data_IF_659791252716
#
_entry.id   IF_659791252716
#
_cell.length_a   1.000
_cell.length_b   1.000
_cell.length_c   1.000
_cell.angle_alpha   90.00
_cell.angle_beta   90.00
_cell.angle_gamma   90.00
#
_symmetry.space_group_name_H-M   'P 1'
#
loop_
_entity.id
_entity.type
_entity.pdbx_description
1 polymer ?
#
# COMPACT_ATOMS: atom_id res chain seq x y z
N UNK A 1 15.31 24.69 3.39
CA UNK A 1 13.77 24.94 3.43
C UNK A 1 12.86 24.34 3.31
N UNK A 2 12.23 23.96 4.03
CA UNK A 2 10.72 22.82 3.34
C UNK A 2 9.94 23.93 3.49
N UNK A 3 9.38 23.99 2.29
CA UNK A 3 8.08 24.59 2.22
C UNK A 3 7.19 24.38 2.86
N UNK A 4 5.88 25.65 3.11
CA UNK A 4 4.82 25.00 3.99
C UNK A 4 4.16 24.26 3.56
N UNK A 5 3.29 22.96 4.35
CA UNK A 5 2.78 22.34 4.02
C UNK A 5 1.28 21.87 2.77
N UNK A 6 0.92 23.31 2.68
CA UNK A 6 -0.04 23.57 1.82
C UNK A 6 -0.01 23.74 0.29
N UNK A 7 2.14 24.67 0.22
CA UNK A 7 2.11 24.75 -0.81
C UNK A 7 2.97 23.55 -1.63
N UNK A 8 3.42 22.82 -0.70
CA UNK A 8 3.90 21.32 -1.14
C UNK A 8 2.39 20.51 -2.31
N UNK A 9 1.20 20.26 -1.59
CA UNK A 9 0.14 19.38 -1.70
C UNK A 9 -0.20 20.43 -2.86
N UNK A 10 0.08 21.92 -3.30
CA UNK A 10 -0.57 22.59 -4.77
C UNK A 10 0.18 21.41 -5.43
N UNK A 11 1.53 22.45 -5.26
CA UNK A 11 2.69 21.56 -6.58
C UNK A 11 2.47 20.19 -6.81
N UNK A 12 2.23 19.32 -6.06
CA UNK A 12 2.27 17.53 -6.24
C UNK A 12 0.82 17.39 -6.78
N UNK A 13 -0.16 18.17 -6.52
CA UNK A 13 -1.57 18.12 -7.18
C UNK A 13 -1.69 18.40 -8.63
N UNK A 14 -0.84 19.77 -8.97
CA UNK A 14 -0.74 20.43 -10.25
C UNK A 14 0.26 19.30 -11.31
N UNK A 15 1.60 19.13 -10.68
CA UNK A 15 1.99 18.06 -11.21
C UNK A 15 1.44 16.67 -11.72
N UNK A 16 0.70 16.12 -10.41
CA UNK A 16 -0.06 14.74 -10.25
C UNK A 16 -1.19 15.07 -12.15
N UNK A 17 -1.66 16.18 -11.70
CA UNK A 17 -2.64 16.59 -12.48
C UNK A 17 -1.79 16.84 -14.20
N UNK A 18 -0.88 17.67 -14.37
CA UNK A 18 -0.45 17.47 -15.66
C UNK A 18 0.71 16.66 -15.96
N UNK A 19 1.48 16.02 -15.55
CA UNK A 19 2.55 15.36 -15.79
C UNK A 19 2.19 13.28 -15.02
N UNK A 20 0.57 12.98 -14.92
CA UNK A 20 0.56 12.09 -14.06
C UNK A 20 1.49 10.64 -14.41
N UNK A 21 1.98 10.72 -15.76
CA UNK A 21 3.15 9.19 -15.69
C UNK A 21 4.56 9.51 -14.73
N UNK A 22 4.93 10.93 -14.62
CA UNK A 22 6.30 11.49 -13.78
C UNK A 22 5.90 11.35 -12.47
N UNK A 23 4.27 11.68 -12.25
CA UNK A 23 4.34 11.84 -10.95
C UNK A 23 3.89 10.85 -10.08
N UNK A 24 3.22 9.49 -10.73
CA UNK A 24 2.90 8.61 -10.43
C UNK A 24 3.71 7.38 -10.48
N UNK A 25 4.58 7.91 -11.67
CA UNK A 25 6.04 6.81 -11.35
C UNK A 25 6.77 6.77 -10.20
N UNK A 26 7.12 7.84 -10.08
CA UNK A 26 7.93 8.69 -8.99
C UNK A 26 7.28 7.79 -7.56
N UNK A 27 6.12 8.44 -7.41
CA UNK A 27 5.85 7.19 -6.17
C UNK A 27 5.64 6.22 -6.33
N UNK A 28 5.22 5.37 -7.36
CA UNK A 28 5.17 4.25 -7.77
C UNK A 28 7.07 3.37 -7.22
N UNK A 29 7.89 3.82 -6.96
CA UNK A 29 9.43 3.76 -6.79
C UNK A 29 8.95 3.71 -5.57
N UNK A 30 8.17 4.06 -4.66
CA UNK A 30 8.01 3.69 -3.11
C UNK A 30 7.71 2.26 -3.09
N UNK A 31 6.95 1.40 -4.01
CA UNK A 31 6.35 -0.03 -3.60
C UNK A 31 7.50 -0.82 -4.09
N UNK A 32 7.36 -2.33 -2.84
CA UNK A 32 7.95 -3.07 -3.89
C UNK A 32 7.22 -3.90 -4.20
N UNK A 33 7.44 -4.33 -5.91
CA UNK A 33 7.04 -4.89 -6.68
C UNK A 33 7.30 -5.91 -6.65
N UNK A 34 6.55 -7.11 -7.10
CA UNK A 34 6.76 -8.53 -7.22
C UNK A 34 7.20 -8.72 -8.45
N UNK A 35 6.90 -8.10 -10.27
CA UNK A 35 7.14 -7.57 -11.00
C UNK A 35 6.92 -6.14 -11.90
N UNK A 36 7.89 -5.20 -11.61
CA UNK A 36 7.52 -3.82 -12.05
C UNK A 36 6.52 -3.48 -12.79
N UNK A 37 5.80 -2.32 -13.22
CA UNK A 37 5.29 -1.97 -14.42
C UNK A 37 5.80 -1.91 -15.17
N UNK A 38 5.22 -2.46 -16.64
CA UNK A 38 5.91 -1.90 -18.12
C UNK A 38 5.38 -0.53 -18.61
N UNK A 39 4.40 0.16 -17.87
CA UNK A 39 3.85 1.58 -18.26
C UNK A 39 3.34 1.81 -17.07
N UNK A 40 3.48 2.86 -16.66
CA UNK A 40 2.84 3.48 -15.22
C UNK A 40 1.33 3.78 -15.82
N UNK A 41 0.96 4.63 -16.59
CA UNK A 41 -0.08 4.91 -17.53
C UNK A 41 -0.22 4.96 -19.02
N UNK A 42 -1.36 3.43 -19.42
CA UNK A 42 -1.42 3.12 -20.76
C UNK A 42 -2.83 3.76 -21.34
N UNK A 43 -3.39 4.73 -22.06
CA UNK A 43 -3.93 5.96 -22.19
C UNK A 43 -4.65 4.93 -23.78
N UNK A 44 -4.48 3.50 -24.38
CA UNK A 44 -4.89 3.59 -25.73
C UNK A 44 -6.37 2.83 -26.23
N UNK A 45 -6.65 2.76 -24.67
CA UNK A 45 -8.01 1.91 -24.67
C UNK A 45 -9.45 3.02 -24.50
N UNK A 46 -8.77 4.50 -24.05
CA UNK A 46 -9.36 5.55 -23.55
C UNK A 46 -10.82 4.86 -23.76
N UNK A 47 -12.09 5.69 -22.93
CA UNK A 47 -11.84 6.12 -21.76
C UNK A 47 -11.39 5.55 -20.73
N UNK A 48 -11.12 4.46 -20.79
CA UNK A 48 -10.89 2.56 -20.06
C UNK A 48 -9.05 2.82 -19.93
N UNK A 49 -8.79 3.70 -19.15
CA UNK A 49 -7.07 3.38 -18.80
C UNK A 49 -6.55 2.59 -18.11
N UNK A 50 -5.56 2.19 -18.12
CA UNK A 50 -5.24 0.90 -17.50
C UNK A 50 -3.59 1.79 -16.35
N UNK A 51 -3.36 1.56 -14.98
CA UNK A 51 -2.47 2.21 -14.46
C UNK A 51 -1.37 0.86 -14.13
N UNK A 52 0.10 0.93 -14.19
CA UNK A 52 0.54 0.11 -13.86
C UNK A 52 0.58 -1.60 -14.61
N UNK A 53 0.74 -1.04 -15.87
CA UNK A 53 0.36 -2.20 -16.77
C UNK A 53 1.54 -3.38 -16.99
N UNK A 54 0.91 -4.75 -16.45
CA UNK A 54 1.98 -5.96 -16.57
C UNK A 54 2.49 -6.11 -14.84
N UNK A 55 2.01 -4.60 -13.90
CA UNK A 55 2.51 -4.74 -12.59
C UNK A 55 1.87 -6.19 -11.62
N UNK A 56 2.60 -6.41 -11.01
CA UNK A 56 2.23 -7.32 -9.62
C UNK A 56 2.92 -6.84 -8.11
N UNK A 57 2.26 -7.19 -7.36
CA UNK A 57 2.56 -7.02 -5.95
C UNK A 57 1.84 -7.91 -5.07
N UNK A 58 2.21 -7.53 -3.32
CA UNK A 58 2.00 -8.26 -2.98
C UNK A 58 1.69 -7.46 -1.42
N UNK A 59 0.58 -6.73 -1.63
CA UNK A 59 0.01 -5.60 -0.48
C UNK A 59 0.20 -5.83 1.10
N UNK A 60 0.05 -6.97 1.21
CA UNK A 60 0.32 -7.37 2.79
C UNK A 60 1.97 -7.34 2.72
N UNK A 61 2.71 -7.47 1.81
CA UNK A 61 4.28 -7.30 1.83
C UNK A 61 4.44 -6.43 2.34
N UNK A 62 4.02 -5.35 1.59
CA UNK A 62 4.40 -3.80 1.47
C UNK A 62 3.56 -3.09 2.55
N UNK A 63 2.63 -3.63 3.32
CA UNK A 63 2.13 -3.23 4.64
C UNK A 63 2.46 -3.60 5.79
N UNK A 64 3.14 -4.68 6.05
CA UNK A 64 3.48 -5.11 6.95
C UNK A 64 5.05 -5.84 6.93
N UNK A 65 5.51 -7.13 6.21
CA UNK A 65 6.46 -8.06 5.95
C UNK A 65 7.77 -6.82 6.28
N UNK A 66 7.50 -5.57 4.76
CA UNK A 66 8.49 -5.10 4.82
C UNK A 66 9.31 -3.51 5.79
N UNK A 67 8.25 -3.79 6.48
CA UNK A 67 8.64 -2.75 8.20
C UNK A 67 9.37 -3.74 9.13
N UNK A 68 8.40 -4.85 9.09
CA UNK A 68 9.29 -6.00 10.21
C UNK A 68 10.84 -5.91 9.74
N UNK A 69 10.87 -6.21 8.28
CA UNK A 69 12.49 -6.32 7.90
C UNK A 69 13.26 -5.43 7.87
N UNK A 70 12.63 -3.88 7.95
CA UNK A 70 13.28 -2.80 8.36
C UNK A 70 13.60 -2.43 9.54
N UNK A 71 13.29 -3.49 10.55
CA UNK A 71 13.39 -3.36 11.85
C UNK A 71 12.43 -2.02 13.14
N UNK A 72 10.97 -2.54 11.85
CA UNK A 72 10.17 -1.25 12.61
C UNK A 72 9.09 -1.98 13.08
N UNK A 73 9.16 -3.46 13.74
CA UNK A 73 8.47 -4.78 14.05
C UNK A 73 7.75 -3.83 15.43
N UNK A 74 8.24 -3.64 16.30
CA UNK A 74 7.68 -2.86 17.57
C UNK A 74 7.16 -1.48 17.24
N UNK A 75 7.03 -1.10 16.10
CA UNK A 75 5.88 0.18 15.96
C UNK A 75 4.93 -0.11 16.34
N UNK A 76 4.03 0.75 16.45
CA UNK A 76 2.17 0.61 16.47
C UNK A 76 2.28 1.01 14.70
N UNK A 77 1.33 -0.25 14.49
CA UNK A 77 0.81 -0.42 12.88
C UNK A 77 -0.37 -0.12 12.70
N UNK A 78 -1.32 -0.51 14.28
CA UNK A 78 -2.64 -0.77 13.76
C UNK A 78 -3.03 -0.35 15.70
N UNK A 79 -3.96 1.31 15.36
CA UNK A 79 -4.64 1.35 16.41
C UNK A 79 -6.18 1.06 16.66
N UNK A 80 -6.74 0.43 17.08
CA UNK A 80 -8.59 -0.41 17.09
C UNK A 80 -9.15 0.38 18.52
N UNK A 81 -9.96 1.68 18.03
CA UNK A 81 -10.72 2.25 18.85
C UNK A 81 -12.16 2.23 19.11
N UNK A 82 -12.79 1.45 19.94
CA UNK A 82 -13.96 0.79 19.56
C UNK A 82 -15.21 1.43 20.98
N UNK A 83 -15.76 2.17 20.42
CA UNK A 83 -17.12 2.87 21.50
C UNK A 83 -17.79 1.86 21.99
N UNK A 84 -18.21 0.98 21.24
CA UNK A 84 -19.16 0.04 21.77
C UNK A 84 -18.92 -0.84 23.07
N UNK A 85 -17.07 -0.96 22.93
CA UNK A 85 -16.82 -1.96 23.97
C UNK A 85 -16.14 -0.91 24.55
N UNK A 86 -15.71 -0.11 24.51
CA UNK A 86 -14.76 1.02 25.56
C UNK A 86 -13.12 0.45 25.69
N UNK A 87 -13.09 0.29 24.43
CA UNK A 87 -11.75 -0.77 24.47
C UNK A 87 -10.85 0.36 23.68
N UNK A 88 -9.84 0.68 23.55
CA UNK A 88 -8.49 0.61 22.71
C UNK A 88 -7.37 -0.49 22.27
N UNK A 89 -7.15 -1.03 21.35
CA UNK A 89 -6.49 -1.62 20.92
C UNK A 89 -5.20 -1.38 20.43
N UNK A 90 -3.92 -1.50 20.64
CA UNK A 90 -2.57 -1.19 20.05
C UNK A 90 -1.84 -2.55 19.09
N UNK A 91 -1.79 -2.31 18.06
CA UNK A 91 -1.19 -3.82 17.57
C UNK A 91 0.20 -3.16 16.78
N UNK A 92 1.76 -3.72 17.42
CA UNK A 92 2.67 -3.39 16.53
C UNK A 92 2.47 -4.22 15.33
N UNK A 93 3.33 -4.04 14.57
CA UNK A 93 4.11 -4.62 12.78
C UNK A 93 4.26 -5.79 13.68
N UNK A 94 5.16 -6.51 14.32
CA UNK A 94 5.11 -7.60 14.55
C UNK A 94 3.70 -8.82 15.13
N UNK A 95 3.05 -8.12 15.84
CA UNK A 95 2.07 -8.56 16.34
C UNK A 95 1.01 -8.92 14.89
N UNK A 96 0.77 -7.63 14.06
CA UNK A 96 -0.02 -7.74 13.30
C UNK A 96 0.47 -8.75 12.01
N UNK A 97 1.40 -8.46 11.80
CA UNK A 97 1.88 -9.94 10.80
C UNK A 97 1.77 -11.13 11.12
N UNK A 98 1.71 -11.14 12.76
CA UNK A 98 1.72 -12.40 13.21
C UNK A 98 0.25 -13.13 12.87
N UNK A 99 -0.75 -12.02 13.11
CA UNK A 99 -2.45 -12.48 12.97
C UNK A 99 -2.44 -12.26 11.65
N UNK A 100 -2.37 -11.87 10.54
CA UNK A 100 -2.65 -11.76 9.54
C UNK A 100 -2.10 -13.00 8.82
N UNK A 101 -0.62 -13.97 9.23
CA UNK A 101 -0.14 -15.12 8.78
C UNK A 101 -1.16 -15.75 9.57
N UNK A 102 -1.43 -16.24 10.16
CA UNK A 102 -3.23 -16.84 11.00
C UNK A 102 -4.18 -17.02 10.57
N UNK A 103 -4.53 -15.50 10.39
CA UNK A 103 -6.32 -15.81 9.10
C UNK A 103 -5.60 -15.95 8.02
N UNK A 104 -4.80 -15.88 7.29
CA UNK A 104 -4.20 -16.48 5.26
C UNK A 104 -4.34 -17.48 5.52
N UNK A 105 -3.29 -18.64 6.99
CA UNK A 105 -3.86 -19.89 6.56
C UNK A 105 -5.03 -20.18 7.19
N UNK A 106 -5.53 -20.34 7.83
CA UNK A 106 -7.48 -20.36 8.38
C UNK A 106 -8.13 -20.30 7.10
N UNK A 107 -7.80 -19.26 6.21
CA UNK A 107 -8.65 -18.96 5.01
C UNK A 107 -8.31 -20.08 3.99
N UNK A 108 -6.78 -20.38 3.83
CA UNK A 108 -6.48 -21.12 2.57
C UNK A 108 -6.87 -22.40 3.24
N UNK A 109 -7.08 -23.08 4.52
CA UNK A 109 -7.44 -24.28 4.88
C UNK A 109 -8.97 -24.21 4.25
N UNK A 110 -9.94 -23.26 4.29
CA UNK A 110 -11.26 -23.32 4.01
C UNK A 110 -11.40 -23.76 2.15
N UNK A 111 -10.35 -23.28 1.66
CA UNK A 111 -10.44 -23.46 0.08
C UNK A 111 -10.20 -22.09 -0.59
N UNK A 112 -10.15 -21.41 -0.01
CA UNK A 112 -9.61 -19.79 -0.79
C UNK A 112 -8.24 -19.88 -1.62
N UNK A 113 -8.40 -19.81 -2.81
CA UNK A 113 -7.30 -19.90 -3.88
C UNK A 113 -7.17 -18.17 -4.08
N UNK A 114 -6.19 -18.13 -4.74
CA UNK A 114 -5.73 -17.06 -5.78
C UNK A 114 -7.28 -16.63 -6.80
N UNK A 115 -7.55 -15.31 -6.68
CA UNK A 115 -8.58 -14.87 -7.88
C UNK A 115 -10.24 -15.17 -6.82
N UNK A 116 -10.17 -15.34 -6.14
CA UNK A 116 -11.95 -16.31 -5.11
C UNK A 116 -12.10 -14.42 -4.60
#
# INVERSE_FOLDING_TARGET
>A
MTSPPATRYLSDFEHARDNPQDFWGREAAHIRWLSPPESVLDTRAAPFYSWFAGATLNTCDNCCDRHVEAGHGERVALIHDSPVTHSVTRLTYDELLARVARFAGAIRDQGVEKGD
#
